data_IF_462761554232
#
_entry.id   IF_462761554232
#
_cell.length_a   1.000
_cell.length_b   1.000
_cell.length_c   1.000
_cell.angle_alpha   90.00
_cell.angle_beta   90.00
_cell.angle_gamma   90.00
#
_symmetry.space_group_name_H-M   'P 1'
#
loop_
_entity.id
_entity.type
_entity.pdbx_description
1 polymer ?
#
# COMPACT_ATOMS: atom_id res chain seq x y z
N UNK A 1 -13.04 38.14 20.83
CA UNK A 1 -11.41 37.86 20.23
C UNK A 1 -11.84 37.28 18.71
N UNK A 2 -10.70 36.97 17.81
CA UNK A 2 -11.59 36.36 16.94
C UNK A 2 -10.29 35.03 16.56
N UNK A 3 -11.43 33.92 17.05
CA UNK A 3 -10.81 32.40 17.17
C UNK A 3 -10.83 31.77 16.01
N UNK A 4 -9.20 31.87 15.44
CA UNK A 4 -8.80 31.34 14.27
C UNK A 4 -8.82 30.05 14.06
N UNK A 5 -10.41 29.51 13.75
CA UNK A 5 -10.26 27.99 13.65
C UNK A 5 -9.51 27.58 11.92
N UNK A 6 -8.06 27.52 12.46
CA UNK A 6 -7.43 26.50 11.50
C UNK A 6 -8.10 25.41 10.96
N UNK A 7 -8.63 25.56 9.58
CA UNK A 7 -9.49 24.27 8.79
C UNK A 7 -8.22 23.62 8.41
N UNK A 8 -7.88 22.55 9.14
CA UNK A 8 -7.50 21.69 8.12
C UNK A 8 -8.00 20.99 6.92
N UNK A 9 -7.73 21.23 5.96
CA UNK A 9 -8.83 20.65 4.76
C UNK A 9 -8.97 19.00 4.75
N UNK A 10 -9.83 18.85 4.59
CA UNK A 10 -10.28 17.38 4.55
C UNK A 10 -9.60 15.90 3.93
N UNK A 11 -8.98 16.37 3.14
CA UNK A 11 -7.55 15.18 2.84
C UNK A 11 -6.35 15.53 3.20
N UNK A 12 -6.37 15.75 4.66
CA UNK A 12 -5.78 16.30 5.88
C UNK A 12 -6.29 15.78 7.00
N UNK A 13 -7.66 15.40 7.12
CA UNK A 13 -8.23 15.13 8.33
C UNK A 13 -7.75 13.92 8.57
N UNK A 14 -7.30 13.62 9.86
CA UNK A 14 -6.33 12.01 10.38
C UNK A 14 -7.97 10.97 9.51
N UNK A 15 -9.08 11.04 9.99
CA UNK A 15 -10.31 10.37 9.86
C UNK A 15 -10.41 10.05 7.94
N UNK A 16 -9.82 11.17 7.11
CA UNK A 16 -9.31 11.04 6.07
C UNK A 16 -9.01 10.11 5.44
N UNK A 17 -7.27 9.98 6.46
CA UNK A 17 -6.48 9.12 6.13
C UNK A 17 -6.72 7.61 6.38
N UNK A 18 -7.24 7.90 7.31
CA UNK A 18 -7.40 6.36 7.79
C UNK A 18 -8.54 5.78 6.83
N UNK A 19 -9.53 6.40 6.50
CA UNK A 19 -10.20 5.76 5.03
C UNK A 19 -9.51 5.25 4.13
N UNK A 20 -8.32 5.79 3.91
CA UNK A 20 -7.68 5.78 2.33
C UNK A 20 -6.63 4.77 2.80
N UNK A 21 -5.89 4.45 4.42
CA UNK A 21 -5.29 3.19 4.36
C UNK A 21 -5.96 2.06 4.33
N UNK A 22 -7.08 1.59 5.07
CA UNK A 22 -8.21 0.76 5.03
C UNK A 22 -8.73 0.29 3.28
N UNK A 23 -9.06 2.00 2.54
CA UNK A 23 -8.98 1.56 1.19
C UNK A 23 -7.93 0.70 -0.13
N UNK A 24 -6.84 0.70 0.82
CA UNK A 24 -5.24 0.64 0.27
C UNK A 24 -5.35 -1.28 0.60
N UNK A 25 -5.63 -1.17 2.20
CA UNK A 25 -5.22 -2.31 1.95
C UNK A 25 -6.30 -3.69 1.80
N UNK A 26 -7.41 -3.12 1.35
CA UNK A 26 -8.38 -3.63 0.41
C UNK A 26 -8.28 -4.32 -0.93
N UNK A 27 -7.35 -3.43 -1.41
CA UNK A 27 -7.32 -3.11 -2.61
C UNK A 27 -5.77 -4.00 -2.77
N UNK A 28 -5.67 -5.31 -1.68
CA UNK A 28 -4.39 -6.04 -1.96
C UNK A 28 -5.04 -7.59 -2.60
N UNK A 29 -6.79 -7.49 -2.56
CA UNK A 29 -7.30 -8.62 -3.28
C UNK A 29 -6.62 -8.71 -4.98
N UNK A 30 -6.50 -7.27 -5.83
CA UNK A 30 -6.04 -6.80 -7.10
C UNK A 30 -4.54 -7.24 -6.92
N UNK A 31 -3.73 -8.15 -6.27
CA UNK A 31 -3.01 -8.38 -6.01
C UNK A 31 -2.81 -10.08 -5.99
N UNK A 32 -1.67 -11.04 -6.71
CA UNK A 32 -1.72 -12.54 -6.63
C UNK A 32 0.03 -12.81 -6.48
N UNK A 33 -0.21 -13.97 -6.20
CA UNK A 33 1.63 -14.59 -6.33
C UNK A 33 2.00 -14.60 -7.55
N UNK A 34 3.42 -14.05 -7.98
CA UNK A 34 3.61 -14.37 -9.60
C UNK A 34 4.60 -15.12 -9.44
N UNK A 35 5.53 -15.56 -10.57
CA UNK A 35 6.31 -16.44 -10.34
C UNK A 35 7.49 -15.15 -11.55
N UNK A 36 8.72 -15.08 -11.79
CA UNK A 36 8.95 -14.37 -12.64
C UNK A 36 9.71 -15.65 -13.42
N UNK A 37 9.63 -15.85 -14.85
CA UNK A 37 9.76 -16.91 -15.48
C UNK A 37 11.58 -16.94 -15.60
N UNK A 38 12.35 -15.67 -15.41
CA UNK A 38 13.44 -15.81 -15.74
C UNK A 38 14.75 -16.52 -14.19
N UNK A 39 13.79 -15.61 -12.89
CA UNK A 39 14.77 -15.63 -11.74
C UNK A 39 14.15 -16.87 -10.65
N UNK A 40 12.72 -17.10 -11.21
CA UNK A 40 12.14 -18.14 -10.56
C UNK A 40 11.81 -17.59 -9.21
N UNK A 41 11.74 -16.24 -8.41
CA UNK A 41 11.81 -15.70 -7.51
C UNK A 41 10.14 -15.80 -7.96
N UNK A 42 9.46 -15.50 -5.99
CA UNK A 42 7.94 -15.34 -6.16
C UNK A 42 7.81 -14.09 -5.60
N UNK A 43 6.97 -13.22 -6.17
CA UNK A 43 6.69 -11.87 -5.99
C UNK A 43 4.97 -11.31 -5.82
N UNK A 44 4.43 -10.69 -4.96
CA UNK A 44 3.24 -10.19 -5.21
C UNK A 44 3.01 -9.22 -6.57
N UNK A 45 2.43 -9.72 -7.58
CA UNK A 45 2.16 -8.43 -8.72
C UNK A 45 0.36 -8.48 -8.54
N UNK A 46 0.33 -6.93 -9.04
CA UNK A 46 -1.22 -6.93 -9.61
C UNK A 46 -1.50 -7.53 -10.90
N UNK A 47 -2.78 -7.97 -10.57
CA UNK A 47 -3.06 -9.11 -11.51
C UNK A 47 -4.45 -8.41 -12.28
N UNK A 48 -5.27 -6.52 -11.32
CA UNK A 48 -6.28 -5.93 -11.55
C UNK A 48 -5.51 -4.71 -12.73
N UNK A 49 -6.27 -4.21 -13.79
CA UNK A 49 -5.60 -3.53 -14.26
C UNK A 49 -6.30 -1.84 -13.52
N UNK A 50 -5.36 -0.85 -13.84
CA UNK A 50 -6.05 0.89 -12.87
C UNK A 50 -6.67 1.13 -13.97
N UNK A 51 -7.48 1.95 -14.19
CA UNK A 51 -8.30 3.00 -15.23
C UNK A 51 -8.64 2.06 -16.59
N UNK A 52 -7.94 3.00 -17.16
CA UNK A 52 -7.93 1.98 -19.03
C UNK A 52 -6.59 1.59 -19.48
N UNK A 53 -5.69 0.60 -18.52
CA UNK A 53 -4.55 0.10 -18.39
C UNK A 53 -5.00 -1.15 -19.48
N UNK A 54 -4.46 -1.34 -20.43
CA UNK A 54 -4.72 -2.55 -20.71
C UNK A 54 -4.37 -3.87 -20.49
N UNK A 55 -5.68 -4.70 -20.47
CA UNK A 55 -5.32 -6.40 -19.66
C UNK A 55 -4.55 -7.09 -20.56
N UNK A 56 -4.46 -6.47 -21.93
CA UNK A 56 -3.74 -7.46 -22.72
C UNK A 56 -2.03 -7.70 -22.81
N UNK A 57 -1.45 -6.49 -21.59
CA UNK A 57 -0.56 -6.80 -21.62
C UNK A 57 -0.25 -7.94 -20.37
N UNK A 58 -1.05 -7.94 -19.65
CA UNK A 58 -0.57 -9.17 -18.07
C UNK A 58 -0.52 -10.24 -18.48
N UNK A 59 0.71 -11.48 -18.37
CA UNK A 59 0.84 -12.33 -18.54
C UNK A 59 0.40 -13.32 -17.37
N UNK A 60 -0.99 -13.70 -17.20
CA UNK A 60 -1.78 -14.56 -16.74
C UNK A 60 -1.33 -16.10 -16.23
N UNK A 61 -0.06 -16.61 -17.07
CA UNK A 61 -0.13 -17.48 -16.99
C UNK A 61 1.25 -17.94 -15.86
N UNK A 62 2.00 -16.35 -15.51
CA UNK A 62 2.76 -16.92 -14.08
C UNK A 62 2.26 -16.42 -13.33
N UNK A 63 0.76 -16.04 -13.19
CA UNK A 63 0.19 -15.85 -11.54
C UNK A 63 -0.04 -17.24 -11.35
N UNK A 64 -0.29 -17.16 -9.69
CA UNK A 64 -0.82 -17.97 -8.58
C UNK A 64 -2.10 -17.62 -8.00
N UNK A 65 -3.37 -18.21 -8.32
CA UNK A 65 -4.37 -17.76 -7.56
C UNK A 65 -4.63 -18.36 -6.61
N UNK A 66 -4.08 -18.37 -5.44
CA UNK A 66 -4.62 -18.80 -4.23
C UNK A 66 -5.70 -17.98 -3.02
N UNK A 67 -6.87 -17.76 -2.80
CA UNK A 67 -7.27 -17.17 -2.33
C UNK A 67 -6.70 -17.07 -0.62
N UNK A 68 -6.09 -18.37 -0.46
CA UNK A 68 -5.44 -17.55 0.96
C UNK A 68 -4.23 -16.81 0.85
N UNK A 69 -3.84 -16.98 -0.43
CA UNK A 69 -2.45 -15.97 -0.41
C UNK A 69 -2.92 -14.69 -0.53
N UNK A 70 -4.15 -13.93 -1.02
CA UNK A 70 -4.69 -12.68 -0.85
C UNK A 70 -4.91 -12.62 -0.07
N UNK A 71 -5.87 -13.29 0.94
CA UNK A 71 -5.81 -13.21 2.54
C UNK A 71 -4.95 -12.49 2.68
N UNK A 72 -3.78 -13.44 2.98
CA UNK A 72 -2.45 -13.12 3.41
C UNK A 72 -2.06 -11.58 3.06
N UNK A 73 -1.66 -11.43 2.24
CA UNK A 73 -1.29 -10.34 1.88
C UNK A 73 -2.45 -9.08 2.29
N UNK A 74 -3.26 -8.82 2.47
CA UNK A 74 -4.08 -8.29 2.90
C UNK A 74 -3.81 -8.00 4.29
N UNK A 75 -3.99 -9.23 5.21
CA UNK A 75 -3.75 -9.37 6.47
C UNK A 75 -2.29 -8.47 6.96
N UNK A 76 -1.64 -8.78 6.11
CA UNK A 76 -0.05 -8.15 6.02
C UNK A 76 0.04 -6.56 6.21
N UNK A 77 -0.85 -5.89 5.01
CA UNK A 77 -1.09 -4.60 4.73
C UNK A 77 -1.71 -4.07 6.24
N UNK A 78 -3.21 -4.83 6.38
CA UNK A 78 -3.42 -4.41 7.63
C UNK A 78 -2.80 -4.01 9.24
N UNK A 79 -2.11 -5.29 9.14
CA UNK A 79 -1.20 -5.34 10.32
C UNK A 79 -0.07 -3.96 10.43
N UNK A 80 0.64 -3.91 9.23
CA UNK A 80 1.78 -2.80 8.93
C UNK A 80 0.52 -1.53 9.29
N UNK A 81 -0.38 -1.74 8.49
CA UNK A 81 -1.41 -0.25 8.68
C UNK A 81 -1.37 0.75 10.07
N UNK A 82 -1.76 -0.84 10.74
CA UNK A 82 -2.08 -0.68 12.15
C UNK A 82 -0.65 0.11 12.89
N UNK A 83 0.18 -1.09 12.87
CA UNK A 83 1.44 -0.66 13.47
C UNK A 83 2.15 0.36 13.55
N UNK A 84 1.87 1.05 12.15
CA UNK A 84 2.50 2.07 11.71
C UNK A 84 1.56 3.29 11.62
N UNK A 85 0.10 3.31 12.06
CA UNK A 85 -0.68 3.91 11.72
C UNK A 85 -0.36 5.47 12.16
N UNK A 86 -0.06 6.00 13.59
CA UNK A 86 0.56 7.22 14.06
C UNK A 86 1.49 7.78 12.55
N UNK A 87 2.41 7.03 12.36
CA UNK A 87 3.74 8.19 11.49
C UNK A 87 3.16 7.97 10.46
N UNK A 88 2.27 7.07 9.70
CA UNK A 88 1.83 7.30 8.06
C UNK A 88 1.08 8.50 8.34
N UNK A 89 0.14 8.46 9.31
CA UNK A 89 -0.59 9.57 9.15
C UNK A 89 -0.23 11.09 9.75
N UNK A 90 0.60 11.22 10.42
CA UNK A 90 1.78 12.55 10.79
C UNK A 90 2.49 12.79 9.61
N UNK A 91 3.13 11.74 8.74
CA UNK A 91 3.77 12.11 7.83
C UNK A 91 2.87 12.58 6.33
N UNK A 92 1.97 12.35 6.54
CA UNK A 92 1.01 12.09 5.12
C UNK A 92 -0.16 13.87 5.25
N UNK A 93 -0.08 14.02 6.82
CA UNK A 93 -0.62 15.41 7.10
C UNK A 93 0.15 16.58 7.02
N UNK A 94 1.23 16.46 7.13
CA UNK A 94 2.63 17.15 6.99
C UNK A 94 2.98 17.68 5.96
N UNK A 95 2.33 16.56 4.52
CA UNK A 95 2.74 16.85 3.15
C UNK A 95 4.80 16.57 2.81
N UNK A 96 5.14 15.78 4.11
CA UNK A 96 6.37 15.01 3.64
C UNK A 96 6.89 14.62 2.61
N UNK A 97 8.10 15.42 1.55
CA UNK A 97 8.81 14.49 0.86
C UNK A 97 8.89 12.99 0.69
N UNK A 98 9.38 12.08 -0.27
CA UNK A 98 9.71 10.55 0.19
C UNK A 98 9.21 10.04 1.32
N UNK A 99 7.78 9.99 1.80
CA UNK A 99 7.01 9.29 2.45
C UNK A 99 7.18 7.64 3.05
N UNK A 100 7.86 6.99 1.71
CA UNK A 100 8.33 5.88 1.51
C UNK A 100 9.13 5.54 2.22
N UNK A 101 10.30 6.44 1.72
CA UNK A 101 11.85 6.71 2.35
C UNK A 101 11.86 7.22 3.72
N UNK A 102 10.82 8.05 4.26
CA UNK A 102 10.94 8.22 6.07
C UNK A 102 10.31 6.95 6.36
N UNK A 103 9.51 6.09 6.33
CA UNK A 103 9.16 5.12 6.71
C UNK A 103 9.71 3.81 6.88
N UNK A 104 10.46 4.08 5.48
CA UNK A 104 11.57 2.52 5.16
C UNK A 104 12.54 2.35 5.60
N UNK A 105 13.35 3.83 5.94
CA UNK A 105 14.19 3.91 6.72
C UNK A 105 14.72 4.34 8.23
N UNK A 106 13.98 5.20 8.80
CA UNK A 106 13.98 5.71 9.98
C UNK A 106 13.40 4.60 10.93
N UNK A 107 13.17 3.86 10.71
CA UNK A 107 12.01 3.81 12.12
C UNK A 107 11.73 1.73 11.45
N UNK A 108 12.04 1.56 10.76
CA UNK A 108 11.35 -0.32 10.32
C UNK A 108 12.55 -1.21 9.72
N UNK A 109 13.05 -1.82 10.29
CA UNK A 109 14.05 -2.66 10.06
C UNK A 109 13.00 -3.72 8.72
N UNK A 110 12.02 -3.54 8.46
CA UNK A 110 11.04 -4.60 8.15
C UNK A 110 10.38 -3.97 7.00
N UNK A 111 10.34 -2.76 6.52
CA UNK A 111 9.83 -2.70 5.57
C UNK A 111 10.39 -2.33 3.87
N UNK A 112 11.96 -2.60 4.02
CA UNK A 112 12.58 -2.64 3.11
C UNK A 112 11.86 -3.93 1.71
N UNK A 113 11.61 -5.24 2.77
CA UNK A 113 10.88 -6.70 1.40
C UNK A 113 9.56 -5.89 1.13
N UNK A 114 8.63 -4.85 1.57
CA UNK A 114 7.13 -4.39 1.39
C UNK A 114 7.70 -3.63 0.25
N UNK A 115 8.22 -2.49 0.05
CA UNK A 115 8.32 -1.48 -1.18
C UNK A 115 9.04 -2.06 -2.17
N UNK A 116 9.25 -3.35 -2.64
CA UNK A 116 9.78 -4.30 -3.83
C UNK A 116 8.56 -5.08 -4.05
N UNK A 117 7.62 -5.28 -3.67
CA UNK A 117 6.17 -5.91 -3.81
C UNK A 117 5.21 -4.65 -4.50
N UNK A 118 5.54 -3.54 -3.98
CA UNK A 118 4.87 -2.24 -4.58
C UNK A 118 5.21 -1.23 -5.86
N UNK A 119 5.91 -1.86 -6.09
CA UNK A 119 6.70 -1.23 -7.33
C UNK A 119 6.41 -2.32 -8.62
#
# INVERSE_FOLDING_TARGET
>A
GKQIHNKIPLARSEMHLLELLEDVCDRMDDYALYMDSQTKKKNYKRFAPRGNEKVAALDFGNFFFDPRSSESFKFACETIAEEYEDEIISLFAQEADHVADKLCTEKSGTVSDVTGAFS
#
